data_IF_175567770264
#
_entry.id   IF_175567770264
#
_cell.length_a   1.000
_cell.length_b   1.000
_cell.length_c   1.000
_cell.angle_alpha   90.00
_cell.angle_beta   90.00
_cell.angle_gamma   90.00
#
_symmetry.space_group_name_H-M   'P 1'
#
loop_
_entity.id
_entity.type
_entity.pdbx_description
1 polymer ?
#
# COMPACT_ATOMS: atom_id res chain seq x y z
N UNK A 1 13.57 30.77 -27.05
CA UNK A 1 12.77 29.98 -26.74
C UNK A 1 13.61 28.99 -25.80
N UNK A 2 12.79 29.24 -24.58
CA UNK A 2 13.68 28.46 -23.38
C UNK A 2 12.32 27.62 -23.37
N UNK A 3 11.63 26.33 -23.53
CA UNK A 3 10.80 25.83 -23.03
C UNK A 3 10.23 24.36 -22.85
N UNK A 4 11.55 23.49 -23.91
CA UNK A 4 10.84 21.90 -23.48
C UNK A 4 11.84 21.15 -22.82
N UNK A 5 12.70 21.06 -22.23
CA UNK A 5 13.78 20.69 -21.48
C UNK A 5 12.75 20.53 -19.52
N UNK A 6 12.68 21.59 -19.22
CA UNK A 6 12.04 21.17 -18.05
C UNK A 6 10.92 20.17 -17.62
N UNK A 7 10.32 19.64 -18.97
CA UNK A 7 8.97 19.08 -18.93
C UNK A 7 9.24 17.46 -19.06
N UNK A 8 10.74 16.96 -19.09
CA UNK A 8 11.10 15.55 -19.42
C UNK A 8 11.88 15.63 -18.02
N UNK A 9 12.21 16.61 -17.18
CA UNK A 9 13.04 16.14 -16.02
C UNK A 9 12.16 15.70 -14.71
N UNK A 10 11.08 16.46 -14.40
CA UNK A 10 9.71 15.62 -13.74
C UNK A 10 9.36 13.90 -13.91
N UNK A 11 9.24 13.21 -14.77
CA UNK A 11 8.84 12.19 -15.34
C UNK A 11 10.16 11.57 -14.62
N UNK A 12 11.32 11.89 -15.65
CA UNK A 12 12.75 11.11 -15.49
C UNK A 12 13.15 10.62 -13.54
N UNK A 13 12.78 11.98 -13.12
CA UNK A 13 13.09 12.06 -11.51
C UNK A 13 12.40 10.89 -11.04
N UNK A 14 10.99 11.12 -11.25
CA UNK A 14 9.86 10.62 -10.55
C UNK A 14 9.72 8.65 -11.31
N UNK A 15 10.16 9.02 -12.05
CA UNK A 15 10.84 7.32 -12.76
C UNK A 15 12.04 6.73 -11.93
N UNK A 16 13.15 7.74 -12.41
CA UNK A 16 14.61 6.99 -11.29
C UNK A 16 13.85 6.52 -9.66
N UNK A 17 12.95 7.62 -9.44
CA UNK A 17 12.70 7.44 -7.51
C UNK A 17 11.72 6.04 -7.42
N UNK A 18 10.59 5.80 -8.31
CA UNK A 18 9.94 4.25 -8.44
C UNK A 18 11.13 3.18 -8.75
N UNK A 19 12.33 3.44 -9.38
CA UNK A 19 12.80 2.36 -9.70
C UNK A 19 14.06 2.39 -8.79
N UNK A 20 14.20 3.02 -7.79
CA UNK A 20 15.46 2.98 -6.50
C UNK A 20 16.58 3.78 -7.26
N UNK A 21 16.86 4.64 -8.05
CA UNK A 21 17.86 5.20 -8.38
C UNK A 21 17.93 6.62 -8.41
N UNK A 22 19.39 7.21 -7.81
CA UNK A 22 19.28 8.60 -7.67
C UNK A 22 19.22 9.03 -8.73
N UNK A 23 18.62 10.34 -8.69
CA UNK A 23 18.58 11.13 -10.08
C UNK A 23 19.62 12.22 -10.58
N UNK A 24 20.57 12.24 -9.75
CA UNK A 24 21.55 13.36 -9.51
C UNK A 24 22.50 13.52 -10.58
N UNK A 25 22.04 14.51 -11.81
CA UNK A 25 22.81 14.73 -12.89
C UNK A 25 24.12 14.84 -12.68
N UNK A 26 24.91 13.98 -13.18
CA UNK A 26 26.14 13.73 -13.39
C UNK A 26 27.00 15.15 -13.67
N UNK A 27 28.14 15.26 -13.66
CA UNK A 27 28.94 16.50 -13.54
C UNK A 27 28.96 17.06 -14.87
N UNK A 28 29.16 16.10 -16.04
CA UNK A 28 29.29 15.98 -17.12
C UNK A 28 28.27 16.30 -18.25
N UNK A 29 27.02 16.40 -17.55
CA UNK A 29 25.54 16.16 -18.22
C UNK A 29 25.12 15.20 -18.73
N UNK A 30 25.57 14.25 -18.96
CA UNK A 30 25.23 12.57 -18.50
C UNK A 30 24.85 12.15 -17.32
N UNK A 31 23.21 11.86 -17.74
CA UNK A 31 22.97 11.24 -16.59
C UNK A 31 23.36 9.41 -16.60
N UNK A 32 23.82 8.97 -15.13
CA UNK A 32 24.08 8.11 -14.86
C UNK A 32 23.19 7.10 -14.18
N UNK A 33 23.21 6.31 -14.30
CA UNK A 33 22.34 5.38 -13.42
C UNK A 33 23.00 5.03 -11.62
N UNK A 34 22.42 5.31 -11.00
CA UNK A 34 22.85 5.10 -9.55
C UNK A 34 21.88 4.08 -8.69
N UNK A 35 22.07 2.63 -8.61
CA UNK A 35 20.98 2.24 -7.59
C UNK A 35 21.12 2.72 -6.41
N UNK A 36 19.94 2.79 -5.61
CA UNK A 36 20.31 2.51 -4.03
C UNK A 36 20.40 2.16 -3.48
N UNK A 37 20.94 1.70 -2.04
CA UNK A 37 20.84 0.58 -1.24
C UNK A 37 19.54 0.18 -1.09
N UNK A 38 18.77 -0.93 -0.75
CA UNK A 38 17.75 -1.92 -0.43
C UNK A 38 16.75 -1.09 0.42
N UNK A 39 17.37 -0.92 1.50
CA UNK A 39 16.64 -0.15 2.69
C UNK A 39 16.62 2.01 2.30
N UNK A 40 17.38 2.40 1.32
CA UNK A 40 16.78 3.27 0.93
C UNK A 40 15.83 3.78 0.24
N UNK A 41 15.81 2.31 -1.25
CA UNK A 41 15.17 2.09 -1.84
C UNK A 41 13.73 2.07 -1.41
N UNK A 42 13.20 1.64 -0.81
CA UNK A 42 12.56 0.81 0.04
C UNK A 42 12.02 1.64 1.18
N UNK A 43 12.80 2.59 1.90
CA UNK A 43 11.95 3.89 2.80
C UNK A 43 11.43 4.91 1.62
N UNK A 44 12.01 4.92 0.40
CA UNK A 44 11.59 6.30 -0.77
C UNK A 44 10.49 5.79 -0.86
N UNK A 45 10.23 4.14 -1.72
CA UNK A 45 8.85 3.80 -2.49
C UNK A 45 7.68 3.69 -0.93
N UNK A 46 8.08 3.23 0.34
CA UNK A 46 7.10 3.67 1.33
C UNK A 46 6.82 5.33 1.69
N UNK A 47 6.96 5.97 1.17
CA UNK A 47 7.37 7.71 1.63
C UNK A 47 5.87 7.83 0.28
N UNK A 48 5.82 7.07 -0.62
CA UNK A 48 4.58 7.67 -1.53
C UNK A 48 3.82 6.72 -1.73
N UNK A 49 2.55 7.53 -0.57
CA UNK A 49 1.22 6.79 -0.38
C UNK A 49 0.11 6.78 -1.45
N UNK A 50 -0.87 6.13 -1.04
CA UNK A 50 -1.84 6.61 -2.63
C UNK A 50 -2.73 7.10 -1.55
N UNK A 51 -3.47 7.99 -2.15
CA UNK A 51 -4.11 9.12 -1.22
C UNK A 51 -5.77 8.99 -2.30
N UNK A 52 -6.78 9.42 -1.46
CA UNK A 52 -6.81 9.14 0.00
C UNK A 52 -5.82 7.58 0.68
N UNK A 53 -6.14 7.79 1.97
CA UNK A 53 -4.85 6.35 2.45
C UNK A 53 -5.32 5.07 2.18
N UNK A 54 -4.93 4.26 1.67
CA UNK A 54 -5.58 2.45 1.31
C UNK A 54 -4.92 1.80 2.25
N UNK A 55 -5.05 0.80 2.44
CA UNK A 55 -4.87 -0.15 3.16
C UNK A 55 -5.27 -1.34 2.17
N UNK A 56 -4.19 -2.33 1.66
CA UNK A 56 -4.54 -2.96 0.90
C UNK A 56 -4.23 -4.76 1.76
N UNK A 57 -5.80 -5.45 1.33
CA UNK A 57 -5.43 -6.39 2.18
C UNK A 57 -6.11 -7.65 1.29
N UNK A 58 -5.02 -8.67 1.13
CA UNK A 58 -4.58 -9.74 0.53
C UNK A 58 -5.31 -10.92 1.73
N UNK A 59 -5.90 -11.79 0.70
CA UNK A 59 -6.74 -13.08 1.21
C UNK A 59 -5.88 -13.91 1.19
N UNK A 60 -4.71 -14.84 1.18
CA UNK A 60 -4.01 -16.22 1.02
C UNK A 60 -4.67 -17.04 0.95
N UNK A 61 -5.96 -17.38 1.26
CA UNK A 61 -6.60 -18.78 1.47
C UNK A 61 -7.25 -18.63 -0.15
N UNK A 62 -7.14 -17.68 -1.05
CA UNK A 62 -7.67 -17.96 -2.46
C UNK A 62 -7.13 -18.76 -3.37
N UNK A 63 -5.59 -18.96 -3.50
CA UNK A 63 -4.56 -19.33 -3.81
C UNK A 63 -5.05 -20.90 -3.78
N UNK A 64 -5.24 -21.25 -2.86
CA UNK A 64 -5.40 -22.78 -2.76
C UNK A 64 -6.31 -23.25 -3.78
N UNK A 65 -5.39 -24.67 -4.53
CA UNK A 65 -6.31 -24.98 -5.28
C UNK A 65 -7.25 -26.15 -4.45
N UNK A 66 -7.28 -26.40 -3.39
CA UNK A 66 -8.45 -27.51 -3.02
C UNK A 66 -10.02 -26.70 -2.52
N UNK A 67 -11.02 -26.30 -2.95
CA UNK A 67 -12.26 -25.70 -3.17
C UNK A 67 -12.54 -25.80 -1.76
N UNK A 68 -12.29 -26.83 -0.60
CA UNK A 68 -12.55 -27.23 0.48
C UNK A 68 -11.66 -26.12 1.55
N UNK A 69 -10.72 -25.79 1.10
CA UNK A 69 -10.04 -24.90 1.91
C UNK A 69 -9.88 -22.99 1.84
N UNK A 70 -10.89 -22.60 0.84
CA UNK A 70 -11.06 -21.54 0.50
C UNK A 70 -11.91 -20.86 1.45
N UNK A 71 -11.08 -19.75 1.76
CA UNK A 71 -12.20 -18.89 2.72
C UNK A 71 -12.23 -17.60 1.89
N UNK A 72 -14.01 -17.50 1.39
CA UNK A 72 -14.42 -16.54 0.84
C UNK A 72 -14.84 -15.26 1.58
N UNK A 73 -14.14 -14.48 2.00
CA UNK A 73 -14.24 -13.27 2.72
C UNK A 73 -15.46 -11.79 2.05
N UNK A 74 -16.13 -11.86 2.76
CA UNK A 74 -17.24 -10.86 2.28
C UNK A 74 -16.85 -9.41 2.77
N UNK A 75 -17.58 -8.28 2.16
CA UNK A 75 -17.24 -7.07 2.47
C UNK A 75 -17.29 -6.49 3.35
N UNK A 76 -18.82 -7.31 3.89
CA UNK A 76 -19.96 -6.58 5.20
C UNK A 76 -18.57 -7.68 6.39
N UNK A 77 -18.35 -9.07 6.28
CA UNK A 77 -17.10 -9.60 7.14
C UNK A 77 -15.76 -8.82 7.66
N UNK A 78 -15.30 -7.95 6.59
CA UNK A 78 -14.05 -7.24 6.85
C UNK A 78 -14.62 -5.98 7.27
N UNK A 79 -15.30 -5.25 7.20
CA UNK A 79 -16.47 -4.09 7.72
C UNK A 79 -16.40 -4.50 9.15
N UNK A 80 -17.54 -5.64 9.97
CA UNK A 80 -17.57 -5.86 10.72
C UNK A 80 -15.84 -6.49 11.42
N UNK A 81 -15.02 -6.73 11.29
CA UNK A 81 -13.71 -7.37 11.57
C UNK A 81 -13.09 -6.38 11.69
N UNK A 82 -13.40 -4.83 10.82
CA UNK A 82 -12.59 -3.91 10.97
C UNK A 82 -12.96 -2.74 12.30
N UNK A 83 -14.51 -3.07 12.47
CA UNK A 83 -15.41 -2.32 13.72
C UNK A 83 -14.62 -2.55 14.69
N UNK A 84 -14.44 -4.11 14.81
CA UNK A 84 -14.29 -5.00 16.02
C UNK A 84 -13.01 -4.61 16.38
N UNK A 85 -11.82 -4.66 15.25
CA UNK A 85 -10.63 -3.67 15.71
C UNK A 85 -10.83 -2.13 16.18
N UNK A 86 -11.92 -1.62 16.13
CA UNK A 86 -11.53 -0.26 16.23
C UNK A 86 -11.61 0.96 14.80
N UNK A 87 -11.53 0.65 14.01
CA UNK A 87 -11.36 0.60 12.76
C UNK A 87 -12.79 1.65 12.08
N UNK A 88 -13.77 1.76 12.75
CA UNK A 88 -15.09 1.92 11.99
C UNK A 88 -15.09 3.59 11.60
N UNK A 89 -14.65 4.37 12.46
CA UNK A 89 -14.50 5.74 11.94
C UNK A 89 -13.74 6.31 11.28
N UNK A 90 -12.72 5.79 10.67
CA UNK A 90 -11.58 6.16 10.14
C UNK A 90 -12.12 5.85 8.51
N UNK A 91 -12.62 4.67 8.33
CA UNK A 91 -12.93 3.92 7.02
C UNK A 91 -14.10 4.75 6.79
N UNK A 92 -13.73 5.24 5.24
CA UNK A 92 -14.74 5.64 4.90
C UNK A 92 -15.67 4.59 3.50
N UNK A 93 -14.92 3.27 2.59
CA UNK A 93 -15.50 2.51 1.96
C UNK A 93 -14.39 1.10 2.08
N UNK A 94 -15.34 0.50 1.87
CA UNK A 94 -14.43 -1.44 1.93
C UNK A 94 -15.42 -1.93 0.67
N UNK A 95 -13.67 -1.65 -0.13
CA UNK A 95 -14.12 -2.36 -1.72
C UNK A 95 -13.27 -3.80 -1.83
N UNK A 96 -13.75 -4.40 -3.40
CA UNK A 96 -12.76 -5.91 -3.68
C UNK A 96 -11.59 -4.19 -4.41
N UNK A 97 -10.86 -4.93 -4.74
CA UNK A 97 -9.60 -4.49 -5.61
C UNK A 97 -9.35 -4.91 -6.89
N UNK A 98 -8.56 -4.92 -7.80
CA UNK A 98 -8.77 -5.25 -9.13
C UNK A 98 -9.94 -6.46 -9.79
N UNK A 99 -11.09 -6.82 -10.57
CA UNK A 99 -11.81 -7.04 -10.48
C UNK A 99 -11.84 -8.56 -10.88
N UNK A 100 -10.50 -9.05 -11.35
CA UNK A 100 -9.95 -10.40 -11.82
C UNK A 100 -9.33 -11.10 -10.61
N UNK A 101 -9.10 -10.36 -9.43
CA UNK A 101 -8.47 -10.97 -8.47
C UNK A 101 -9.87 -10.70 -6.98
N UNK A 102 -10.47 -11.82 -6.97
CA UNK A 102 -10.90 -11.97 -5.87
C UNK A 102 -10.09 -11.79 -4.31
N UNK A 103 -9.60 -12.22 -4.32
CA UNK A 103 -8.02 -11.91 -2.84
C UNK A 103 -7.78 -10.62 -2.57
N UNK A 104 -8.30 -9.94 -3.81
CA UNK A 104 -7.70 -8.59 -3.18
C UNK A 104 -9.00 -7.90 -2.38
N UNK A 105 -8.83 -6.99 -1.35
CA UNK A 105 -9.69 -6.20 -0.56
C UNK A 105 -9.02 -4.83 -0.31
N UNK A 106 -9.77 -3.64 -0.73
CA UNK A 106 -9.12 -2.18 -0.43
C UNK A 106 -9.91 -1.47 0.81
N UNK A 107 -9.30 -1.16 1.76
CA UNK A 107 -9.80 -0.33 2.99
C UNK A 107 -9.41 0.74 2.35
N UNK A 108 -10.32 2.11 2.43
CA UNK A 108 -9.96 3.59 2.10
C UNK A 108 -10.36 3.98 3.34
N UNK A 109 -9.42 4.97 3.73
CA UNK A 109 -9.53 6.12 4.63
C UNK A 109 -10.03 7.24 4.17
N UNK A 110 -10.72 7.76 5.06
CA UNK A 110 -10.90 9.58 5.11
C UNK A 110 -9.97 10.06 4.30
N UNK A 111 -10.01 10.84 3.51
CA UNK A 111 -8.20 11.50 2.79
C UNK A 111 -7.97 13.03 3.81
N UNK A 112 -7.49 12.40 5.38
CA UNK A 112 -7.69 13.72 6.31
C UNK A 112 -6.18 12.84 6.64
N UNK A 113 -5.38 13.94 8.12
CA UNK A 113 -4.69 13.36 8.60
C UNK A 113 -5.08 12.34 9.56
N UNK A 114 -5.64 12.55 10.15
CA UNK A 114 -6.55 11.32 10.86
C UNK A 114 -6.94 10.05 10.81
N UNK A 115 -6.87 10.16 8.91
CA UNK A 115 -7.23 8.90 8.28
C UNK A 115 -5.99 8.14 7.70
N UNK A 116 -5.24 9.08 7.63
CA UNK A 116 -3.63 8.42 7.19
C UNK A 116 -3.02 7.61 9.07
N UNK A 117 -3.50 8.60 9.67
CA UNK A 117 -2.88 8.04 11.27
C UNK A 117 -3.69 6.43 11.21
N UNK A 118 -4.81 6.20 11.13
CA UNK A 118 -5.60 4.94 11.48
C UNK A 118 -5.21 4.44 10.47
N UNK A 119 -5.18 4.41 8.70
CA UNK A 119 -4.21 3.64 7.74
C UNK A 119 -3.28 2.93 8.46
N UNK A 120 -1.98 3.72 9.02
CA UNK A 120 -0.66 3.65 9.54
C UNK A 120 -1.16 2.60 10.68
N UNK A 121 -1.85 2.68 11.56
CA UNK A 121 -2.18 1.72 12.75
C UNK A 121 -3.11 0.65 12.09
N UNK A 122 -3.50 0.33 11.66
CA UNK A 122 -4.05 -0.69 10.33
C UNK A 122 -2.56 -1.62 9.69
N UNK A 123 -2.04 -0.78 9.17
CA UNK A 123 -0.84 -1.66 8.61
C UNK A 123 0.19 -2.06 9.62
N UNK A 124 0.17 -1.54 10.96
CA UNK A 124 1.52 -1.26 11.29
C UNK A 124 0.73 -3.08 12.29
N UNK A 125 -0.73 -3.36 12.85
CA UNK A 125 -1.37 -3.96 13.52
C UNK A 125 -0.83 -5.36 12.47
N UNK A 126 -1.10 -5.22 11.31
CA UNK A 126 -0.62 -6.34 10.34
C UNK A 126 0.88 -6.66 10.28
N UNK A 127 1.96 -5.69 10.23
CA UNK A 127 2.89 -6.10 10.37
C UNK A 127 4.11 -6.57 11.60
N UNK A 128 3.03 -6.38 12.71
CA UNK A 128 3.57 -6.32 14.48
C UNK A 128 2.98 -8.09 14.32
N UNK A 129 2.05 -8.34 13.57
CA UNK A 129 1.04 -10.24 13.35
C UNK A 129 1.90 -10.86 12.16
N UNK A 130 3.16 -10.58 11.97
CA UNK A 130 4.04 -11.13 11.03
C UNK A 130 3.23 -11.29 9.47
N UNK A 131 1.62 -10.39 9.76
CA UNK A 131 0.70 -10.28 8.40
C UNK A 131 1.06 -9.40 7.40
N UNK A 132 2.05 -8.84 7.33
CA UNK A 132 2.83 -7.78 6.90
C UNK A 132 2.77 -8.06 5.45
N UNK A 133 3.37 -6.52 4.14
CA UNK A 133 3.90 -6.93 3.00
C UNK A 133 5.02 -8.15 2.84
N UNK A 134 5.93 -7.70 3.53
CA UNK A 134 7.05 -8.75 3.06
C UNK A 134 6.50 -10.01 3.42
N UNK A 135 5.71 -10.62 4.50
CA UNK A 135 5.50 -11.97 4.84
C UNK A 135 4.29 -12.43 3.84
N UNK A 136 3.56 -11.51 3.13
CA UNK A 136 2.63 -11.89 1.94
C UNK A 136 3.48 -12.36 0.69
N UNK A 137 4.63 -11.11 0.83
CA UNK A 137 5.56 -11.66 -0.81
C UNK A 137 6.76 -12.51 -0.17
N UNK A 138 6.42 -13.43 0.76
CA UNK A 138 7.16 -14.22 0.66
C UNK A 138 6.68 -15.68 0.55
N UNK A 139 4.81 -15.40 0.91
CA UNK A 139 3.89 -16.51 0.21
C UNK A 139 3.93 -17.28 -0.93
N UNK A 140 4.52 -16.33 -1.63
CA UNK A 140 5.06 -16.58 -2.97
C UNK A 140 5.75 -16.71 -3.17
N UNK A 141 7.23 -17.55 -2.52
CA UNK A 141 8.22 -17.81 -3.49
C UNK A 141 8.89 -19.39 -2.79
N UNK A 142 7.82 -20.17 -2.00
CA UNK A 142 7.66 -21.21 -1.68
C UNK A 142 6.27 -22.48 -2.49
N UNK A 143 6.90 -23.29 -2.96
CA UNK A 143 6.70 -24.56 -3.13
C UNK A 143 6.55 -25.36 -1.93
N UNK A 144 5.74 -25.65 -1.18
CA UNK A 144 5.78 -26.19 0.30
C UNK A 144 4.65 -26.25 0.91
N UNK A 145 4.15 -27.77 1.39
CA UNK A 145 3.30 -28.28 2.16
C UNK A 145 2.45 -27.51 2.71
N UNK A 146 1.13 -27.93 2.43
CA UNK A 146 -0.19 -27.71 3.15
C UNK A 146 -0.13 -27.62 4.51
N UNK A 147 -0.31 -26.84 5.51
CA UNK A 147 -1.28 -27.57 7.12
C UNK A 147 -2.69 -26.73 7.32
N UNK A 148 -3.31 -27.35 7.84
CA UNK A 148 -4.78 -26.96 8.42
C UNK A 148 -4.75 -26.29 9.62
N UNK A 149 -5.44 -24.69 9.53
CA UNK A 149 -5.80 -24.46 10.55
C UNK A 149 -7.65 -24.43 10.81
N UNK A 150 -7.64 -24.21 12.28
CA UNK A 150 -9.59 -24.03 12.84
C UNK A 150 -9.88 -22.86 12.32
N UNK A 151 -11.49 -23.05 12.60
CA UNK A 151 -12.33 -21.81 12.17
C UNK A 151 -12.62 -20.62 13.65
N UNK A 152 -11.41 -19.76 13.22
CA UNK A 152 -11.26 -18.53 13.39
C UNK A 152 -10.52 -17.66 12.43
N UNK A 153 -10.67 -18.15 11.67
CA UNK A 153 -9.73 -17.57 10.44
C UNK A 153 -9.27 -16.42 9.46
N UNK A 154 -10.46 -15.24 9.84
CA UNK A 154 -10.20 -14.12 8.97
C UNK A 154 -8.82 -13.36 9.13
N UNK A 155 -8.72 -13.30 10.79
CA UNK A 155 -7.35 -12.78 11.49
C UNK A 155 -5.82 -13.83 10.46
N UNK A 156 -6.03 -14.64 10.64
CA UNK A 156 -4.97 -15.80 10.01
C UNK A 156 -4.80 -15.74 8.44
N UNK A 157 -5.65 -15.55 7.69
CA UNK A 157 -5.96 -15.25 6.30
C UNK A 157 -5.38 -14.23 5.47
N UNK A 158 -5.68 -13.09 6.52
CA UNK A 158 -5.33 -11.37 5.59
C UNK A 158 -4.31 -10.85 5.88
N UNK A 159 -3.39 -10.65 5.18
CA UNK A 159 -2.13 -9.77 4.92
C UNK A 159 -2.51 -7.92 4.78
N UNK A 160 -1.85 -7.34 5.21
CA UNK A 160 -2.59 -6.14 5.39
C UNK A 160 -1.33 -5.15 5.29
N UNK A 161 -1.45 -4.24 4.31
CA UNK A 161 0.01 -3.31 4.05
C UNK A 161 -0.71 -2.32 3.73
N UNK A 162 -0.13 -0.61 4.09
CA UNK A 162 -0.25 0.62 3.42
C UNK A 162 -0.11 0.43 2.26
N UNK A 163 -0.97 1.26 1.08
CA UNK A 163 -0.75 1.10 -0.59
C UNK A 163 0.25 1.77 -0.61
N UNK A 164 0.85 1.65 -1.61
CA UNK A 164 2.05 2.45 -2.23
C UNK A 164 1.63 3.06 -3.46
N UNK A 165 2.35 3.59 -4.55
CA UNK A 165 2.79 4.27 -5.63
C UNK A 165 2.25 2.54 -6.10
N UNK A 166 3.16 1.71 -5.80
CA UNK A 166 3.84 0.67 -6.81
C UNK A 166 2.14 -0.22 -6.67
N UNK A 167 1.67 0.10 -5.98
CA UNK A 167 0.24 -1.02 -5.96
C UNK A 167 -1.20 -0.24 -6.66
N UNK A 168 -0.75 0.50 -7.23
CA UNK A 168 -2.03 1.44 -7.80
C UNK A 168 -2.68 0.38 -9.12
N UNK A 169 -2.31 -0.88 -9.55
CA UNK A 169 -2.46 -1.89 -10.12
C UNK A 169 -3.61 -2.86 -9.32
N UNK A 170 -3.21 -2.55 -8.46
CA UNK A 170 -4.16 -3.86 -7.28
C UNK A 170 -5.68 -3.19 -6.95
N UNK A 171 -6.00 -1.84 -7.50
CA UNK A 171 -7.26 -1.14 -6.83
C UNK A 171 -7.99 -1.53 -8.21
N UNK A 172 -9.47 -1.21 -7.57
CA UNK A 172 -10.61 -1.41 -8.75
C UNK A 172 -10.72 -0.10 -9.45
N UNK A 173 -11.08 0.41 -10.74
CA UNK A 173 -10.82 1.20 -11.68
C UNK A 173 -11.65 2.63 -11.19
N UNK A 174 -12.72 2.73 -10.22
CA UNK A 174 -12.91 3.55 -9.76
C UNK A 174 -11.94 3.97 -8.52
N UNK A 175 -11.29 3.37 -7.72
CA UNK A 175 -10.86 4.02 -6.73
C UNK A 175 -9.61 4.61 -7.81
N UNK A 176 -9.14 4.02 -8.45
CA UNK A 176 -7.62 4.36 -8.98
C UNK A 176 -8.13 5.82 -10.24
N UNK A 177 -8.79 5.52 -10.32
CA UNK A 177 -9.17 7.23 -10.96
C UNK A 177 -9.19 8.51 -10.25
N UNK A 178 -10.19 8.27 -9.04
CA UNK A 178 -9.55 8.86 -8.12
C UNK A 178 -8.37 8.80 -7.12
N UNK A 179 -7.48 8.59 -7.05
CA UNK A 179 -6.42 8.38 -6.33
C UNK A 179 -5.08 9.31 -7.04
N UNK A 180 -4.73 9.65 -5.92
CA UNK A 180 -3.05 10.54 -5.99
C UNK A 180 -2.26 9.84 -5.55
N UNK A 181 -0.90 10.19 -5.91
CA UNK A 181 0.36 9.85 -5.12
C UNK A 181 0.65 10.88 -4.55
N UNK A 182 0.97 10.40 -2.75
CA UNK A 182 1.53 11.75 -2.05
C UNK A 182 2.29 11.88 -1.21
N UNK A 183 3.71 12.45 -0.86
CA UNK A 183 4.58 12.13 -0.13
C UNK A 183 3.85 11.98 1.49
N UNK A 184 4.18 10.79 2.04
CA UNK A 184 4.29 11.14 3.64
C UNK A 184 4.93 11.83 4.49
N UNK A 185 5.89 11.93 4.20
CA UNK A 185 7.16 13.05 4.88
C UNK A 185 6.03 14.17 4.77
N UNK A 186 5.96 14.91 3.07
CA UNK A 186 5.32 15.82 3.31
C UNK A 186 4.11 16.34 3.99
N UNK A 187 3.30 15.63 3.89
CA UNK A 187 2.06 15.32 4.76
C UNK A 187 2.47 15.51 6.20
N UNK A 188 3.53 14.78 6.89
CA UNK A 188 3.23 15.26 8.59
C UNK A 188 4.18 16.20 8.80
N UNK A 189 5.14 16.94 7.73
CA UNK A 189 6.18 18.18 7.90
C UNK A 189 4.99 19.66 7.62
N UNK A 190 3.76 19.30 7.04
CA UNK A 190 2.45 20.08 7.08
C UNK A 190 1.77 20.50 8.14
N UNK A 191 1.49 18.92 8.73
CA UNK A 191 0.87 18.97 9.70
C UNK A 191 1.72 19.41 11.11
N UNK A 192 3.04 18.94 11.29
CA UNK A 192 3.73 19.61 11.77
C UNK A 192 4.02 21.21 12.11
N UNK A 193 4.08 21.82 11.02
CA UNK A 193 4.25 23.20 10.47
C UNK A 193 3.06 24.07 11.87
N UNK A 194 1.40 23.42 10.84
CA UNK A 194 0.52 24.20 11.33
C UNK A 194 0.20 24.13 12.69
N UNK A 195 0.64 22.90 13.27
CA UNK A 195 0.46 22.95 15.12
C UNK A 195 1.54 24.02 16.07
N UNK A 196 2.48 24.01 14.88
CA UNK A 196 3.21 25.20 15.82
C UNK A 196 2.79 26.57 15.08
N UNK A 197 2.07 26.81 14.80
CA UNK A 197 1.31 28.45 14.71
C UNK A 197 0.30 28.17 15.53
N UNK A 198 -0.35 27.88 16.10
CA UNK A 198 -1.24 28.02 17.80
C UNK A 198 0.08 27.97 19.10
#
# INVERSE_FOLDING_TARGET
MVGLRANHLGLHKSLCFLMGWNSVAASNGLWRQKTLPDVEALAMKEDLVIWPPIVILHNSSIATTNSDHRIIVSIEEIEAFLRDMGFGWGISKVCRGKPANQSIMTVIFHGTFSGLKEAERLHKLYAENKHGRAEFQQINCSSGETKKAPLDKVKDVLYGYLGIAGDLDKLDFETKSCALVKSKKEIYATADALLNIE
#
